data_IF_994180514500
#
_entry.id   IF_994180514500
#
_cell.length_a   1.000
_cell.length_b   1.000
_cell.length_c   1.000
_cell.angle_alpha   90.00
_cell.angle_beta   90.00
_cell.angle_gamma   90.00
#
_symmetry.space_group_name_H-M   'P 1'
#
loop_
_entity.id
_entity.type
_entity.pdbx_description
1 polymer ?
#
# COMPACT_ATOMS: atom_id res chain seq x y z
N UNK A 1 -45.29 -55.01 -25.96
CA UNK A 1 -44.71 -53.79 -26.01
C UNK A 1 -43.98 -53.86 -27.81
N UNK A 2 -44.41 -53.73 -28.80
CA UNK A 2 -43.78 -53.32 -29.95
C UNK A 2 -43.02 -53.31 -29.50
N UNK A 3 -41.73 -53.84 -30.83
CA UNK A 3 -40.27 -53.50 -30.97
C UNK A 3 -40.30 -51.39 -31.47
N UNK A 4 -41.02 -50.97 -32.16
CA UNK A 4 -41.32 -49.73 -32.59
C UNK A 4 -41.45 -48.80 -31.51
N UNK A 5 -42.25 -49.31 -30.38
CA UNK A 5 -42.73 -48.70 -28.86
C UNK A 5 -41.37 -48.25 -28.42
N UNK A 6 -40.32 -49.31 -28.10
CA UNK A 6 -39.14 -49.31 -27.41
C UNK A 6 -38.09 -48.26 -28.01
N UNK A 7 -38.10 -48.07 -29.37
CA UNK A 7 -37.00 -47.21 -29.79
C UNK A 7 -37.79 -45.99 -29.72
N UNK A 8 -38.75 -45.90 -30.11
CA UNK A 8 -39.88 -44.14 -29.76
C UNK A 8 -39.79 -44.22 -28.18
N UNK A 9 -39.51 -44.98 -27.74
CA UNK A 9 -38.97 -44.11 -26.03
C UNK A 9 -37.88 -44.09 -25.52
N UNK A 10 -36.89 -44.84 -26.67
CA UNK A 10 -35.56 -44.48 -25.97
C UNK A 10 -34.81 -43.20 -27.16
N UNK A 11 -35.54 -42.83 -28.18
CA UNK A 11 -35.17 -41.83 -28.74
C UNK A 11 -35.79 -40.34 -28.19
N UNK A 12 -37.29 -40.60 -27.23
CA UNK A 12 -37.51 -39.51 -26.82
C UNK A 12 -36.88 -39.35 -24.90
N UNK A 13 -36.44 -40.32 -24.60
CA UNK A 13 -35.74 -40.52 -23.62
C UNK A 13 -34.21 -39.57 -24.21
N UNK A 14 -33.75 -39.93 -25.10
CA UNK A 14 -32.16 -39.22 -25.63
C UNK A 14 -32.44 -38.10 -26.06
N UNK A 15 -33.36 -37.35 -26.33
CA UNK A 15 -33.87 -35.97 -26.66
C UNK A 15 -33.96 -35.37 -25.37
N UNK A 16 -34.71 -35.66 -24.21
CA UNK A 16 -35.23 -34.90 -23.15
C UNK A 16 -33.41 -34.93 -22.43
N UNK A 17 -32.68 -35.56 -22.55
CA UNK A 17 -31.29 -35.60 -22.34
C UNK A 17 -30.08 -34.16 -22.65
N UNK A 18 -30.70 -33.98 -23.72
CA UNK A 18 -29.97 -32.95 -24.43
C UNK A 18 -30.46 -31.45 -24.11
N UNK A 19 -31.78 -31.46 -23.52
CA UNK A 19 -32.21 -30.54 -22.95
C UNK A 19 -31.72 -29.88 -21.68
N UNK A 20 -31.43 -30.43 -21.13
CA UNK A 20 -31.18 -30.55 -19.56
C UNK A 20 -29.14 -29.99 -19.67
N UNK A 21 -28.73 -29.86 -20.56
CA UNK A 21 -27.30 -29.34 -20.62
C UNK A 21 -27.20 -27.95 -20.93
N UNK A 22 -27.84 -27.22 -21.16
CA UNK A 22 -27.63 -25.63 -21.12
C UNK A 22 -27.16 -24.94 -19.42
N UNK A 23 -25.90 -25.45 -19.05
CA UNK A 23 -26.04 -24.88 -17.91
C UNK A 23 -24.99 -23.36 -18.39
N UNK A 24 -26.02 -22.41 -18.27
CA UNK A 24 -25.97 -21.03 -18.62
C UNK A 24 -24.92 -20.82 -17.33
N UNK A 25 -23.57 -20.39 -18.37
CA UNK A 25 -22.27 -20.03 -17.59
C UNK A 25 -22.61 -18.28 -17.47
N UNK A 26 -23.10 -18.45 -16.23
CA UNK A 26 -23.27 -17.29 -15.49
C UNK A 26 -21.66 -16.55 -15.45
N UNK A 27 -21.42 -16.02 -16.20
CA UNK A 27 -20.25 -14.75 -16.67
C UNK A 27 -20.06 -14.20 -15.10
N UNK A 28 -19.51 -14.62 -14.09
CA UNK A 28 -19.12 -13.83 -13.13
C UNK A 28 -18.66 -12.66 -13.49
N UNK A 29 -18.92 -11.63 -13.50
CA UNK A 29 -18.51 -10.09 -13.85
C UNK A 29 -17.45 -10.08 -12.42
N UNK A 30 -16.62 -10.06 -13.09
CA UNK A 30 -15.04 -9.72 -11.97
C UNK A 30 -15.74 -8.45 -10.57
N UNK A 31 -15.97 -8.24 -9.75
CA UNK A 31 -15.88 -7.22 -9.63
C UNK A 31 -15.02 -6.28 -9.72
N UNK A 32 -15.55 -4.92 -9.92
CA UNK A 32 -14.57 -4.08 -10.29
C UNK A 32 -13.98 -3.50 -9.05
N UNK A 33 -13.09 -3.80 -8.89
CA UNK A 33 -12.21 -3.98 -7.88
C UNK A 33 -11.50 -1.81 -7.68
N UNK A 34 -11.30 -0.94 -6.82
CA UNK A 34 -11.10 0.02 -7.14
C UNK A 34 -9.61 0.22 -7.09
N UNK A 35 -9.19 -0.90 -6.37
CA UNK A 35 -7.82 -0.99 -6.70
C UNK A 35 -6.97 -2.17 -6.72
N UNK A 36 -5.87 -2.63 -6.92
CA UNK A 36 -4.73 -3.68 -7.16
C UNK A 36 -4.75 -4.27 -5.78
N UNK A 37 -4.39 -3.12 -5.17
CA UNK A 37 -3.78 -3.72 -3.56
C UNK A 37 -2.46 -4.21 -3.48
N UNK A 38 -1.96 -4.52 -2.06
CA UNK A 38 -0.93 -5.15 -1.41
C UNK A 38 -0.31 -4.41 -0.34
N UNK A 39 1.00 -4.75 0.29
CA UNK A 39 1.41 -3.84 1.57
C UNK A 39 2.84 -3.23 1.08
N UNK A 40 3.40 -3.07 -0.27
CA UNK A 40 4.55 -3.09 -0.16
C UNK A 40 4.19 -1.61 -1.08
N UNK A 41 5.07 -0.95 -0.91
CA UNK A 41 5.44 0.55 -1.71
C UNK A 41 6.45 0.58 -2.53
N UNK A 42 7.82 0.86 -1.95
CA UNK A 42 9.05 0.50 -3.05
C UNK A 42 9.50 -0.67 -2.60
N UNK A 43 9.59 -1.36 -4.13
CA UNK A 43 10.63 -2.92 -3.73
C UNK A 43 11.92 -2.49 -4.25
N UNK A 44 12.95 -2.64 -3.32
CA UNK A 44 14.69 -2.99 -3.46
C UNK A 44 15.27 -4.10 -3.30
N UNK A 45 15.82 -3.93 -4.92
CA UNK A 45 16.59 -4.85 -4.90
C UNK A 45 18.26 -4.73 -5.21
N UNK A 46 19.29 -5.62 -4.98
CA UNK A 46 20.71 -5.07 -5.68
C UNK A 46 20.55 -5.36 -7.05
N UNK A 47 21.21 -4.95 -8.15
CA UNK A 47 21.49 -5.06 -9.31
C UNK A 47 22.78 -6.61 -9.01
N UNK A 48 21.97 -7.42 -9.99
CA UNK A 48 22.94 -8.06 -10.14
C UNK A 48 24.79 -8.29 -10.71
N UNK A 49 25.29 -8.62 -9.44
CA UNK A 49 26.94 -8.04 -9.64
C UNK A 49 27.03 -7.44 -9.08
N UNK A 50 26.45 -6.12 -8.69
CA UNK A 50 26.44 -4.98 -8.40
C UNK A 50 25.87 -4.30 -6.83
N UNK A 51 26.38 -5.35 -5.87
CA UNK A 51 27.80 -4.88 -5.70
C UNK A 51 28.71 -6.51 -5.72
N UNK A 52 29.70 -6.74 -5.97
CA UNK A 52 30.53 -7.91 -6.63
C UNK A 52 30.43 -8.23 -4.97
N UNK A 53 30.33 -9.67 -4.81
CA UNK A 53 30.39 -10.10 -3.60
C UNK A 53 31.72 -10.53 -2.40
N UNK A 54 32.74 -10.34 -3.37
CA UNK A 54 34.40 -10.01 -2.89
C UNK A 54 34.45 -8.68 -3.64
N UNK A 55 35.44 -7.83 -2.96
CA UNK A 55 36.13 -7.12 -3.76
C UNK A 55 37.95 -6.83 -2.95
N UNK A 56 38.48 -6.18 -3.74
CA UNK A 56 40.04 -6.56 -3.29
C UNK A 56 40.63 -5.45 -2.85
N UNK A 57 41.19 -4.88 -1.77
CA UNK A 57 41.66 -3.49 -1.18
C UNK A 57 42.79 -3.67 -2.24
N UNK A 58 43.71 -2.12 -2.10
CA UNK A 58 44.43 -1.60 -3.88
C UNK A 58 43.79 -1.10 -4.90
N UNK A 59 43.08 -0.33 -5.19
CA UNK A 59 43.17 -0.02 -6.73
C UNK A 59 42.09 -1.00 -7.75
N UNK A 60 41.08 -1.80 -6.38
CA UNK A 60 39.80 -2.08 -7.51
C UNK A 60 38.38 -1.46 -7.04
N UNK A 61 38.28 -0.59 -7.71
CA UNK A 61 37.09 0.21 -8.14
C UNK A 61 35.93 -0.82 -8.30
N UNK A 62 35.60 -0.83 -7.42
CA UNK A 62 33.72 -1.56 -7.87
C UNK A 62 32.49 -0.69 -7.41
N UNK A 63 31.33 -0.40 -8.42
CA UNK A 63 29.99 -0.41 -7.89
C UNK A 63 29.06 -0.59 -7.26
N UNK A 64 28.46 -0.22 -6.62
CA UNK A 64 27.08 -0.54 -6.11
C UNK A 64 25.53 -0.33 -6.87
N UNK A 65 24.73 -1.25 -7.40
CA UNK A 65 23.49 -0.89 -8.24
C UNK A 65 22.23 -1.09 -7.22
N UNK A 66 21.71 -0.27 -7.36
CA UNK A 66 19.95 -0.55 -6.75
C UNK A 66 18.82 -0.04 -7.31
N UNK A 67 18.29 -1.65 -7.53
CA UNK A 67 16.89 -1.12 -8.06
C UNK A 67 15.77 -1.12 -7.66
N UNK A 68 15.25 0.63 -7.46
CA UNK A 68 13.84 0.54 -6.61
C UNK A 68 13.21 0.83 -7.66
N UNK A 69 11.28 -0.68 -7.58
CA UNK A 69 10.32 -0.60 -8.29
C UNK A 69 8.92 0.31 -7.50
N UNK A 70 8.39 1.14 -7.82
CA UNK A 70 7.39 1.73 -7.70
C UNK A 70 6.55 0.43 -7.66
N UNK A 71 5.99 -0.69 -6.08
CA UNK A 71 5.21 -1.57 -6.56
C UNK A 71 3.84 -1.51 -5.71
N UNK A 72 3.51 -0.46 -5.13
CA UNK A 72 2.59 -0.17 -4.40
C UNK A 72 1.74 0.74 -5.43
N UNK A 73 0.50 1.66 -5.07
CA UNK A 73 -0.24 2.36 -5.75
C UNK A 73 -0.44 3.60 -5.97
N UNK A 74 0.75 4.36 -5.39
CA UNK A 74 1.12 6.06 -4.99
C UNK A 74 2.45 6.53 -5.25
N UNK A 75 2.20 7.58 -6.46
CA UNK A 75 2.96 8.25 -7.34
C UNK A 75 3.77 9.26 -6.48
N UNK A 76 4.98 8.75 -6.37
CA UNK A 76 6.27 9.64 -6.59
C UNK A 76 6.48 10.73 -6.86
N UNK A 77 5.90 11.89 -7.14
CA UNK A 77 6.24 13.31 -8.11
C UNK A 77 7.08 13.87 -8.20
N UNK A 78 7.73 13.51 -7.03
CA UNK A 78 9.08 14.68 -7.16
C UNK A 78 10.27 13.47 -7.00
N UNK A 79 11.12 13.18 -7.74
CA UNK A 79 12.12 12.75 -7.46
C UNK A 79 13.10 12.74 -6.44
N UNK A 80 13.01 13.65 -5.38
CA UNK A 80 13.53 14.04 -4.32
C UNK A 80 12.55 13.34 -2.71
N UNK A 81 11.16 12.81 -3.25
CA UNK A 81 10.57 12.14 -2.50
C UNK A 81 10.81 10.93 -1.70
N UNK A 82 12.09 10.54 -3.15
CA UNK A 82 12.67 9.40 -2.90
C UNK A 82 14.14 8.88 -2.64
N UNK A 83 14.98 8.84 -1.40
CA UNK A 83 16.18 9.22 -1.38
C UNK A 83 16.86 7.94 -0.75
N UNK A 84 17.98 7.43 -1.67
CA UNK A 84 18.47 5.80 -1.05
C UNK A 84 19.93 6.38 -0.64
N UNK A 85 19.91 5.48 0.53
CA UNK A 85 21.69 5.72 1.40
C UNK A 85 22.22 4.54 1.32
N UNK A 86 23.41 4.83 0.84
CA UNK A 86 24.14 3.18 1.33
C UNK A 86 24.78 3.19 2.58
N UNK A 87 24.78 2.58 3.40
CA UNK A 87 25.29 2.30 5.01
C UNK A 87 25.70 0.84 5.43
N UNK A 88 26.53 1.03 6.41
CA UNK A 88 27.11 0.06 7.09
C UNK A 88 28.53 -0.25 5.96
N UNK A 89 29.29 1.00 5.56
CA UNK A 89 30.38 0.97 5.68
C UNK A 89 31.12 2.73 5.81
N UNK A 90 32.43 2.38 6.08
CA UNK A 90 32.85 3.72 6.89
C UNK A 90 33.15 4.42 4.87
N UNK A 91 32.51 5.72 4.65
CA UNK A 91 33.00 6.52 3.36
C UNK A 91 34.42 6.45 3.46
N UNK A 92 35.02 6.77 4.65
CA UNK A 92 36.53 7.51 4.02
C UNK A 92 37.98 6.04 3.63
N UNK A 93 37.22 4.84 3.96
CA UNK A 93 37.61 3.66 3.95
C UNK A 93 37.25 2.84 2.37
N UNK A 94 36.54 3.35 1.77
CA UNK A 94 36.17 2.87 0.77
C UNK A 94 36.39 4.76 -0.83
N UNK A 95 36.83 5.46 0.08
CA UNK A 95 37.19 6.53 -1.29
C UNK A 95 36.28 7.47 -1.08
N UNK A 96 35.29 7.39 -0.22
CA UNK A 96 33.87 8.31 -1.13
C UNK A 96 34.06 8.93 0.55
N UNK A 97 32.52 9.90 0.40
CA UNK A 97 31.63 10.65 1.14
C UNK A 97 30.57 10.66 1.39
N UNK A 98 29.89 10.68 2.87
CA UNK A 98 28.63 10.35 3.46
C UNK A 98 27.85 10.81 2.02
N UNK A 99 28.32 12.32 1.65
CA UNK A 99 26.95 12.56 0.52
C UNK A 99 27.10 12.00 -0.63
N UNK A 100 28.17 11.49 -1.10
CA UNK A 100 28.37 9.95 -2.32
C UNK A 100 27.36 9.18 -1.80
N UNK A 101 26.96 8.44 -0.96
CA UNK A 101 26.70 7.44 -0.54
C UNK A 101 24.73 7.90 -0.29
N UNK A 102 24.40 9.02 -0.58
CA UNK A 102 22.91 9.11 -0.63
C UNK A 102 23.01 9.95 -2.18
N UNK A 103 21.76 9.30 -2.89
CA UNK A 103 21.57 9.69 -4.17
C UNK A 103 19.62 9.78 -3.63
N UNK A 104 19.13 10.61 -4.49
CA UNK A 104 17.35 10.71 -5.00
C UNK A 104 17.70 9.93 -5.63
N UNK A 105 16.11 9.84 -6.09
CA UNK A 105 15.91 9.25 -7.93
C UNK A 105 15.57 9.86 -8.80
N UNK A 106 16.56 9.42 -9.81
CA UNK A 106 16.43 9.82 -11.00
C UNK A 106 15.56 10.60 -11.74
N UNK A 107 14.23 10.27 -11.43
CA UNK A 107 12.62 10.34 -12.04
C UNK A 107 12.14 10.37 -11.27
N UNK A 108 10.06 10.90 -12.00
CA UNK A 108 9.05 10.27 -10.57
C UNK A 108 9.17 8.37 -10.71
N UNK A 109 8.09 8.24 -9.76
CA UNK A 109 7.92 6.56 -9.89
C UNK A 109 6.27 6.81 -9.90
N UNK A 110 5.25 6.43 -10.90
CA UNK A 110 4.46 6.05 -11.10
C UNK A 110 4.23 5.02 -10.69
N UNK A 111 3.14 4.95 -9.35
CA UNK A 111 2.33 3.28 -8.93
C UNK A 111 1.72 2.85 -10.03
N UNK A 112 1.87 1.17 -9.58
CA UNK A 112 0.69 0.42 -10.08
C UNK A 112 -0.57 1.06 -10.31
N UNK A 113 -1.05 0.92 -11.42
CA UNK A 113 -2.95 0.73 -11.90
C UNK A 113 -3.43 0.00 -12.60
N UNK A 114 -4.36 0.16 -12.57
CA UNK A 114 -5.40 -0.64 -13.73
C UNK A 114 -5.60 0.52 -14.84
N UNK A 115 -5.67 -0.21 -15.85
CA UNK A 115 -6.26 0.42 -17.29
C UNK A 115 -7.63 0.30 -17.58
N UNK A 116 -8.03 1.32 -18.17
CA UNK A 116 -9.33 1.00 -18.68
C UNK A 116 -10.00 -0.12 -18.64
N UNK A 117 -9.43 -1.19 -19.24
CA UNK A 117 -9.57 -2.43 -19.55
C UNK A 117 -9.37 -3.42 -18.41
N UNK A 118 -9.26 -3.14 -17.02
CA UNK A 118 -8.55 -4.18 -15.73
C UNK A 118 -7.49 -4.39 -15.93
N UNK A 119 -6.79 -4.11 -16.81
CA UNK A 119 -4.96 -4.87 -16.83
C UNK A 119 -4.33 -4.13 -16.15
N UNK A 120 -3.48 -4.90 -15.20
CA UNK A 120 -2.41 -4.08 -14.14
C UNK A 120 -1.33 -3.49 -14.90
N UNK A 121 -0.94 -2.26 -15.18
CA UNK A 121 0.08 -1.65 -15.22
C UNK A 121 1.13 -1.71 -14.76
N UNK A 122 2.29 -2.27 -14.61
CA UNK A 122 3.57 -1.71 -13.35
C UNK A 122 3.55 -0.72 -12.85
N UNK A 123 4.38 -0.22 -12.22
CA UNK A 123 4.74 0.83 -11.45
C UNK A 123 6.18 1.22 -12.29
N UNK A 124 6.44 2.71 -12.08
CA UNK A 124 7.91 2.89 -12.48
C UNK A 124 8.97 1.95 -11.84
N UNK A 125 10.40 1.85 -12.32
CA UNK A 125 11.26 0.68 -12.11
C UNK A 125 12.65 1.81 -12.49
N UNK A 126 13.44 2.14 -11.71
CA UNK A 126 14.46 3.06 -11.70
C UNK A 126 15.60 2.42 -10.80
N UNK A 127 16.87 2.29 -11.29
CA UNK A 127 18.16 2.27 -11.01
C UNK A 127 18.95 3.13 -10.76
N UNK A 128 19.30 3.08 -9.38
CA UNK A 128 20.45 4.31 -8.45
C UNK A 128 21.27 3.58 -8.29
N UNK A 129 22.55 4.13 -9.03
CA UNK A 129 23.45 3.45 -9.03
C UNK A 129 25.01 4.91 -8.02
N UNK A 130 25.84 3.63 -7.23
CA UNK A 130 26.87 4.49 -7.00
C UNK A 130 28.57 3.97 -7.22
N UNK A 131 28.85 4.63 -8.51
CA UNK A 131 30.42 4.31 -8.38
C UNK A 131 31.38 4.60 -7.70
N UNK A 132 32.70 4.14 -8.03
CA UNK A 132 33.68 4.27 -8.05
C UNK A 132 33.94 3.92 -6.11
N UNK A 133 33.25 3.16 -5.83
CA UNK A 133 33.82 3.20 -4.39
C UNK A 133 35.22 2.13 -4.29
N UNK A 134 36.13 2.30 -3.69
CA UNK A 134 37.31 1.50 -3.28
C UNK A 134 37.73 1.61 -1.88
N UNK A 135 38.35 0.07 -1.55
CA UNK A 135 38.85 -0.39 -0.43
C UNK A 135 40.49 0.68 -0.49
N UNK A 136 40.60 1.60 0.26
CA UNK A 136 42.03 2.19 0.59
C UNK A 136 42.92 1.94 1.21
N UNK A 137 42.87 1.15 2.33
CA UNK A 137 43.66 0.16 3.21
C UNK A 137 43.72 -1.05 3.02
N UNK A 138 45.39 -1.16 3.16
CA UNK A 138 45.60 -2.86 3.29
C UNK A 138 45.68 -3.36 4.34
N UNK A 139 44.73 -4.65 3.92
CA UNK A 139 44.22 -5.23 4.85
C UNK A 139 45.12 -6.93 4.93
N UNK A 140 45.44 -7.41 5.92
CA UNK A 140 45.76 -8.78 6.29
C UNK A 140 44.74 -9.91 6.39
N UNK A 141 44.05 -10.76 5.41
CA UNK A 141 43.43 -11.76 4.95
C UNK A 141 42.14 -11.57 4.58
N UNK A 142 40.82 -11.32 5.30
CA UNK A 142 39.29 -11.13 4.76
C UNK A 142 38.86 -10.48 6.05
N UNK A 143 37.97 -9.03 5.00
CA UNK A 143 37.20 -8.47 6.17
C UNK A 143 35.39 -8.29 5.90
N UNK A 144 34.65 -8.96 6.59
CA UNK A 144 33.10 -8.42 6.33
C UNK A 144 32.62 -7.31 6.33
N UNK A 145 31.41 -6.67 5.67
CA UNK A 145 30.66 -5.98 5.96
C UNK A 145 29.46 -6.48 5.27
N UNK A 146 28.53 -5.70 6.45
CA UNK A 146 27.08 -5.65 5.90
C UNK A 146 26.62 -4.44 4.74
N UNK A 147 26.89 -4.48 3.63
CA UNK A 147 25.79 -3.19 2.93
C UNK A 147 24.68 -3.36 2.92
N UNK A 148 24.40 -2.08 3.68
CA UNK A 148 22.77 -2.00 3.88
C UNK A 148 22.52 -0.40 2.68
N UNK A 149 21.65 -0.81 1.63
CA UNK A 149 20.83 0.04 1.30
C UNK A 149 18.82 0.37 1.41
N UNK A 150 19.36 1.76 2.27
CA UNK A 150 18.32 2.21 2.87
C UNK A 150 17.56 3.40 2.35
N UNK A 151 16.12 2.97 1.79
CA UNK A 151 15.30 3.59 0.97
C UNK A 151 14.33 4.53 2.02
N UNK A 152 14.51 5.96 2.00
CA UNK A 152 13.51 6.82 2.56
C UNK A 152 12.74 7.34 1.73
N UNK A 153 11.29 7.41 1.38
CA UNK A 153 10.48 8.01 0.69
C UNK A 153 9.52 8.25 0.92
N UNK A 154 8.62 9.42 0.75
CA UNK A 154 7.23 9.84 0.93
C UNK A 154 6.28 9.09 0.07
N UNK A 155 4.57 8.44 0.65
CA UNK A 155 4.12 7.49 0.17
C UNK A 155 2.56 7.98 0.68
N UNK A 156 1.50 7.49 0.47
CA UNK A 156 0.50 6.87 0.83
C UNK A 156 -0.59 6.02 0.27
N UNK A 157 -1.82 5.92 0.73
CA UNK A 157 -2.56 5.15 0.63
C UNK A 157 -3.83 5.87 0.87
N UNK A 158 -4.99 5.31 -0.20
CA UNK A 158 -6.19 5.73 -0.70
C UNK A 158 -6.84 4.11 -0.10
N UNK A 159 -7.96 4.68 0.72
CA UNK A 159 -8.72 3.86 1.27
C UNK A 159 -10.33 4.24 0.68
N UNK A 160 -11.12 2.91 0.32
CA UNK A 160 -12.80 3.51 0.11
C UNK A 160 -13.48 2.64 0.92
N UNK A 161 -14.32 3.30 1.01
CA UNK A 161 -15.86 2.42 2.00
C UNK A 161 -16.98 3.15 1.52
N UNK A 162 -17.97 2.44 1.87
CA UNK A 162 -19.43 3.06 1.90
C UNK A 162 -19.90 2.95 3.07
N UNK A 163 -20.83 4.06 3.25
CA UNK A 163 -21.63 4.27 4.47
C UNK A 163 -23.17 4.34 3.92
N UNK A 164 -24.06 3.94 5.18
CA UNK A 164 -25.09 3.98 4.75
C UNK A 164 -26.61 5.55 5.19
N UNK A 165 -26.75 6.19 4.66
CA UNK A 165 -27.27 7.17 4.88
C UNK A 165 -29.03 6.66 4.92
N UNK A 166 -30.25 6.91 5.58
CA UNK A 166 -31.29 6.58 5.86
C UNK A 166 -32.01 7.77 6.40
N UNK A 167 -33.31 8.14 6.19
CA UNK A 167 -34.01 8.77 5.70
C UNK A 167 -34.22 9.06 7.62
N UNK A 168 -34.72 7.43 7.96
CA UNK A 168 -34.54 7.34 9.43
C UNK A 168 -33.97 6.65 10.11
N UNK A 169 -32.61 6.75 10.47
CA UNK A 169 -31.79 6.58 10.67
C UNK A 169 -31.87 5.16 11.84
N UNK A 170 -33.26 5.55 12.86
CA UNK A 170 -33.33 4.74 14.17
C UNK A 170 -34.62 3.89 14.25
N UNK A 171 -34.87 4.01 12.52
CA UNK A 171 -36.37 2.47 12.40
C UNK A 171 -37.35 2.91 12.53
N UNK A 172 -37.88 3.72 13.36
CA UNK A 172 -38.88 4.36 13.98
C UNK A 172 -40.40 4.50 13.03
N UNK A 173 -40.33 4.52 11.44
CA UNK A 173 -41.09 4.52 10.60
C UNK A 173 -41.37 3.73 9.87
N UNK A 174 -40.41 2.70 9.67
CA UNK A 174 -40.47 1.51 9.03
C UNK A 174 -41.37 0.87 9.45
N UNK A 175 -42.06 0.27 8.69
CA UNK A 175 -43.48 -1.06 8.72
C UNK A 175 -42.31 -1.97 9.14
N UNK A 176 -43.14 -2.74 10.18
CA UNK A 176 -42.60 -4.56 10.80
C UNK A 176 -42.31 -5.30 9.15
N UNK A 177 -41.18 -5.90 9.32
CA UNK A 177 -40.75 -6.79 8.43
C UNK A 177 -39.88 -6.08 6.75
N UNK A 178 -40.35 -5.02 6.98
CA UNK A 178 -39.34 -3.91 6.23
C UNK A 178 -37.84 -3.41 6.28
N UNK A 179 -36.94 -3.96 5.04
CA UNK A 179 -35.57 -3.91 5.56
C UNK A 179 -34.94 -2.74 5.07
N UNK A 180 -33.94 -1.91 5.60
CA UNK A 180 -33.54 -0.95 4.76
C UNK A 180 -32.57 -1.25 3.91
N UNK A 181 -32.51 -0.29 2.88
CA UNK A 181 -31.62 -0.49 1.57
C UNK A 181 -29.67 -0.63 2.26
N UNK A 182 -29.63 -0.52 3.34
CA UNK A 182 -28.45 -0.51 4.13
C UNK A 182 -28.08 -0.57 5.64
N UNK A 183 -27.22 -1.42 6.03
CA UNK A 183 -27.20 -1.73 7.32
C UNK A 183 -26.29 -0.26 7.94
N UNK A 184 -27.09 1.10 9.12
CA UNK A 184 -26.09 1.79 9.20
C UNK A 184 -25.15 1.30 10.49
N UNK A 185 -25.31 -0.01 11.18
CA UNK A 185 -24.49 -0.32 12.46
C UNK A 185 -23.75 -1.31 12.10
N UNK A 186 -22.91 -1.34 11.45
CA UNK A 186 -22.42 -2.23 11.03
C UNK A 186 -20.91 -2.14 10.53
N UNK A 187 -20.17 -3.08 10.22
CA UNK A 187 -18.34 -2.94 10.03
C UNK A 187 -18.67 -2.94 8.44
N UNK A 188 -18.44 -1.52 7.94
CA UNK A 188 -18.05 -2.08 6.59
C UNK A 188 -16.92 -2.01 5.71
N UNK A 189 -16.71 -2.41 4.53
CA UNK A 189 -15.79 -3.22 3.39
C UNK A 189 -15.23 -1.78 2.90
N UNK A 190 -13.59 -2.34 3.62
CA UNK A 190 -12.89 -1.15 2.95
C UNK A 190 -12.04 -1.97 1.81
N UNK A 191 -11.78 -0.99 1.14
CA UNK A 191 -10.88 -1.43 -0.35
C UNK A 191 -9.89 -0.53 0.20
N UNK A 192 -8.59 -0.66 -0.28
CA UNK A 192 -7.22 -0.20 0.07
C UNK A 192 -6.47 -0.27 -1.18
N UNK A 193 -5.65 1.06 -1.82
CA UNK A 193 -4.88 0.97 -2.41
C UNK A 193 -3.67 0.05 -1.78
N UNK A 194 -2.23 -0.43 -2.93
CA UNK A 194 -1.37 -1.02 -2.47
C UNK A 194 -0.40 -0.37 -2.05
N UNK A 195 0.20 -0.59 -0.69
CA UNK A 195 0.64 0.71 0.07
C UNK A 195 1.24 -0.20 2.03
N UNK A 196 2.08 0.37 2.40
CA UNK A 196 2.56 -0.29 3.56
C UNK A 196 1.71 0.34 5.00
N UNK A 197 0.59 0.91 4.33
CA UNK A 197 -0.05 1.47 5.76
C UNK A 197 -1.04 1.41 5.46
N UNK A 198 -2.24 0.75 5.95
CA UNK A 198 -4.09 0.44 5.36
C UNK A 198 -4.48 1.07 6.41
N UNK A 199 -6.36 1.38 6.16
CA UNK A 199 -7.73 1.38 6.89
C UNK A 199 -7.83 -0.56 7.17
N UNK A 200 -7.53 -0.52 8.06
CA UNK A 200 -8.33 -2.28 8.73
C UNK A 200 -9.51 -2.44 8.96
N UNK A 201 -10.10 -1.09 9.26
CA UNK A 201 -11.95 -1.20 9.25
C UNK A 201 -12.12 0.40 9.04
N UNK A 202 -13.39 0.33 9.06
CA UNK A 202 -14.52 1.31 8.85
C UNK A 202 -15.49 0.90 9.67
N UNK A 203 -16.57 1.08 10.93
CA UNK A 203 -16.86 0.70 10.97
C UNK A 203 -18.49 1.73 11.24
N UNK A 204 -19.35 1.91 10.55
CA UNK A 204 -20.47 2.82 11.33
C UNK A 204 -21.36 2.58 12.13
N UNK A 205 -21.75 3.48 12.88
CA UNK A 205 -22.89 3.53 14.23
C UNK A 205 -24.01 4.67 13.88
N UNK A 206 -25.01 4.50 14.17
CA UNK A 206 -26.35 5.85 14.26
C UNK A 206 -25.67 6.47 15.87
N UNK A 207 -25.53 7.77 15.65
CA UNK A 207 -25.19 8.44 16.76
C UNK A 207 -26.47 9.70 17.57
N UNK A 208 -27.28 9.57 16.33
CA UNK A 208 -28.73 10.41 16.37
C UNK A 208 -29.45 10.10 15.53
N UNK A 209 -30.91 10.94 15.48
CA UNK A 209 -31.73 10.82 14.35
C UNK A 209 -31.21 11.57 13.04
N UNK A 210 -29.59 12.83 13.28
CA UNK A 210 -29.44 12.78 12.03
C UNK A 210 -28.30 13.18 11.97
N UNK A 211 -27.76 11.62 12.68
CA UNK A 211 -25.78 11.80 12.99
C UNK A 211 -25.31 10.11 12.79
N UNK A 212 -24.48 10.07 12.10
CA UNK A 212 -23.84 8.67 12.37
C UNK A 212 -22.06 9.07 12.74
N UNK A 213 -21.68 8.23 13.40
CA UNK A 213 -20.14 8.24 13.65
C UNK A 213 -19.45 7.02 12.90
N UNK A 214 -18.99 7.02 12.59
CA UNK A 214 -17.68 6.71 11.64
C UNK A 214 -16.12 5.95 12.68
N UNK A 215 -16.16 4.92 13.10
CA UNK A 215 -14.89 4.57 13.55
C UNK A 215 -13.76 3.93 12.69
N UNK A 216 -12.94 4.75 12.82
CA UNK A 216 -11.81 3.86 11.50
C UNK A 216 -10.45 3.58 11.89
N UNK A 217 -10.29 2.26 11.67
CA UNK A 217 -9.12 1.61 12.52
C UNK A 217 -7.66 1.87 11.64
N UNK A 218 -6.44 2.40 11.47
CA UNK A 218 -5.51 2.13 10.63
C UNK A 218 -4.35 1.48 11.46
N UNK A 219 -3.34 0.81 10.49
CA UNK A 219 -2.43 -0.06 10.67
C UNK A 219 -1.59 0.05 9.88
N UNK A 220 -0.35 -0.52 10.63
CA UNK A 220 0.86 -0.62 9.69
C UNK A 220 0.81 -2.30 9.21
N UNK A 221 0.98 -2.42 8.32
CA UNK A 221 1.03 -3.98 7.43
C UNK A 221 1.97 -4.29 6.71
N UNK A 222 3.59 -3.30 6.55
CA UNK A 222 4.50 -3.45 6.01
C UNK A 222 5.95 -3.68 6.68
N UNK A 223 6.76 -4.04 6.73
CA UNK A 223 7.95 -4.58 6.92
C UNK A 223 8.79 -3.47 7.57
N UNK A 224 8.79 -2.38 6.89
CA UNK A 224 9.60 -1.04 7.29
C UNK A 224 9.27 -0.12 8.42
N UNK A 225 9.72 0.61 8.52
CA UNK A 225 9.20 1.98 9.47
C UNK A 225 8.32 3.10 9.29
N UNK A 226 7.68 3.69 10.03
CA UNK A 226 6.82 4.73 9.57
C UNK A 226 7.13 6.13 9.92
N UNK A 227 7.22 7.31 8.61
CA UNK A 227 7.77 8.58 9.98
C UNK A 227 6.92 9.46 9.67
N UNK A 228 6.89 10.78 10.20
CA UNK A 228 6.06 11.98 9.44
C UNK A 228 6.65 12.59 8.32
N UNK A 229 5.61 12.94 7.33
CA UNK A 229 5.72 13.14 5.92
C UNK A 229 6.85 14.05 5.63
N UNK A 230 8.08 14.50 4.98
CA UNK A 230 9.11 15.40 5.21
C UNK A 230 9.93 15.66 5.95
N UNK A 231 10.25 14.07 6.69
CA UNK A 231 11.02 14.16 8.24
C UNK A 231 12.56 13.61 7.42
N UNK A 232 12.54 13.27 5.84
CA UNK A 232 13.82 12.43 5.45
C UNK A 232 14.20 10.87 6.60
N UNK A 233 12.95 11.15 6.56
CA UNK A 233 12.69 9.36 7.41
C UNK A 233 13.90 9.64 8.99
N UNK A 234 13.91 10.27 9.32
CA UNK A 234 14.20 11.06 10.65
C UNK A 234 14.61 9.74 11.85
N UNK A 235 15.39 10.14 12.70
CA UNK A 235 15.66 9.29 13.68
C UNK A 235 14.85 9.90 15.01
N UNK A 236 14.60 11.04 14.60
CA UNK A 236 13.67 11.68 15.90
C UNK A 236 12.59 10.91 16.30
N UNK A 237 12.12 10.43 17.61
CA UNK A 237 11.24 10.00 17.84
C UNK A 237 10.02 11.17 18.29
N UNK A 238 9.81 11.78 17.84
CA UNK A 238 8.70 12.93 17.56
C UNK A 238 8.09 12.75 16.00
N UNK A 239 8.74 12.27 15.39
CA UNK A 239 8.42 11.99 14.04
C UNK A 239 8.12 10.75 13.84
N UNK A 240 8.32 9.34 14.30
CA UNK A 240 7.74 7.93 14.45
C UNK A 240 6.78 7.92 14.12
N UNK A 241 6.16 7.16 13.37
CA UNK A 241 5.01 6.20 13.15
C UNK A 241 3.84 7.55 13.32
N UNK A 242 4.38 8.61 12.65
CA UNK A 242 2.99 9.45 12.30
C UNK A 242 3.15 9.34 11.17
N UNK A 243 1.43 9.38 11.34
CA UNK A 243 0.43 9.09 9.53
C UNK A 243 -0.35 10.38 9.60
N UNK A 244 -0.30 11.05 8.75
CA UNK A 244 -1.32 11.80 8.22
C UNK A 244 -2.18 11.91 7.56
N UNK A 245 -3.33 12.04 8.64
CA UNK A 245 -4.67 11.58 7.91
C UNK A 245 -5.76 12.08 7.68
N UNK A 246 -6.63 12.21 6.42
CA UNK A 246 -7.54 12.93 5.76
C UNK A 246 -8.79 11.94 5.31
N UNK A 247 -10.27 12.06 5.94
CA UNK A 247 -11.29 11.74 5.99
C UNK A 247 -12.18 12.47 5.18
N UNK A 248 -12.69 11.93 4.09
CA UNK A 248 -13.72 12.72 3.66
C UNK A 248 -14.86 11.88 2.69
N UNK A 249 -16.33 12.57 3.53
CA UNK A 249 -17.37 11.92 3.52
C UNK A 249 -18.32 12.19 2.10
N UNK A 250 -18.04 13.55 1.55
CA UNK A 250 -18.44 13.78 0.70
C UNK A 250 -19.76 15.18 1.35
N UNK A 251 -19.96 15.14 2.64
CA UNK A 251 -20.71 15.68 3.33
C UNK A 251 -20.23 16.96 4.04
N UNK A 252 -20.92 17.73 4.23
CA UNK A 252 -20.54 18.91 5.21
C UNK A 252 -20.71 18.72 6.72
N UNK A 253 -20.02 19.17 7.58
CA UNK A 253 -19.80 19.22 9.23
C UNK A 253 -19.31 18.01 9.54
N UNK A 254 -18.47 16.99 8.61
CA UNK A 254 -17.63 16.16 9.43
C UNK A 254 -16.65 16.62 10.24
N UNK A 255 -16.60 15.65 11.68
CA UNK A 255 -15.19 16.42 12.59
C UNK A 255 -15.07 14.37 12.90
N UNK A 256 -13.45 14.63 13.56
CA UNK A 256 -13.01 13.81 14.00
C UNK A 256 -12.65 14.11 15.17
N UNK A 257 -12.46 13.22 15.82
CA UNK A 257 -12.02 13.52 17.23
C UNK A 257 -10.05 12.74 17.08
N UNK A 258 -9.22 13.68 17.82
CA UNK A 258 -8.28 13.24 17.38
C UNK A 258 -7.27 13.61 16.62
N UNK A 259 -8.45 14.53 15.06
CA UNK A 259 -7.12 15.34 13.81
C UNK A 259 -7.36 16.67 14.30
N UNK A 260 -6.28 17.40 14.42
CA UNK A 260 -6.06 18.88 14.40
C UNK A 260 -7.04 19.83 14.14
N UNK A 261 -7.60 19.34 12.70
CA UNK A 261 -8.49 20.24 11.73
C UNK A 261 -9.55 19.88 11.31
N UNK A 262 -10.19 19.23 12.10
CA UNK A 262 -11.52 18.77 12.49
C UNK A 262 -11.60 17.00 11.08
N UNK A 263 -10.96 17.48 10.15
CA UNK A 263 -11.50 15.95 8.93
C UNK A 263 -9.69 15.43 9.17
N UNK A 264 -8.77 16.20 9.05
CA UNK A 264 -7.90 16.11 8.40
C UNK A 264 -6.13 16.86 10.31
N UNK A 265 -5.53 15.68 9.92
CA UNK A 265 -4.18 15.79 11.05
C UNK A 265 -3.33 14.20 11.18
N UNK A 266 -2.86 14.37 11.94
CA UNK A 266 -1.43 14.05 12.14
C UNK A 266 -2.31 12.72 13.33
N UNK A 267 -1.65 11.71 13.45
CA UNK A 267 -1.71 10.42 14.41
C UNK A 267 -0.46 9.70 14.73
N UNK A 268 -0.75 9.67 15.48
CA UNK A 268 0.59 8.25 15.66
C UNK A 268 -0.30 6.91 16.06
N UNK A 269 0.48 6.08 15.47
CA UNK A 269 -0.01 4.80 15.18
C UNK A 269 1.17 4.04 16.70
N UNK A 270 0.41 3.60 17.61
CA UNK A 270 0.59 3.06 18.55
C UNK A 270 0.97 1.57 18.88
N UNK A 271 2.04 0.96 18.78
CA UNK A 271 1.84 -0.67 18.62
C UNK A 271 1.35 -0.78 16.85
N UNK A 272 1.79 0.08 16.34
CA UNK A 272 1.26 -0.33 14.40
C UNK A 272 -0.10 -0.16 14.64
N UNK A 273 -0.88 0.88 15.30
CA UNK A 273 -2.17 0.77 15.38
C UNK A 273 -2.61 2.15 15.60
N UNK A 274 -4.03 2.84 15.01
CA UNK A 274 -4.76 3.88 15.55
C UNK A 274 -5.84 3.87 15.32
N UNK A 275 -7.23 4.00 16.29
CA UNK A 275 -8.43 4.32 15.71
C UNK A 275 -8.73 5.60 15.56
N UNK A 276 -9.61 6.16 15.03
CA UNK A 276 -9.77 7.47 15.25
C UNK A 276 -11.55 7.09 14.87
N UNK A 277 -12.15 8.35 15.66
CA UNK A 277 -13.61 8.38 15.76
C UNK A 277 -13.85 9.24 14.88
N UNK A 278 -14.59 9.46 13.99
CA UNK A 278 -15.38 10.66 13.06
C UNK A 278 -17.27 10.67 13.27
N UNK A 279 -17.21 11.96 13.44
CA UNK A 279 -18.49 12.16 13.72
C UNK A 279 -19.29 13.15 12.36
N UNK A 280 -20.48 13.00 11.10
CA UNK A 280 -20.86 13.25 10.46
C UNK A 280 -22.50 13.27 10.77
N UNK A 281 -22.88 14.80 10.69
CA UNK A 281 -24.19 15.39 10.50
C UNK A 281 -24.92 14.91 9.41
N UNK A 282 -25.86 14.69 9.30
CA UNK A 282 -26.63 14.54 7.79
C UNK A 282 -27.40 15.31 8.07
N UNK A 283 -27.79 15.98 6.37
CA UNK A 283 -28.77 17.07 5.98
C UNK A 283 -30.24 16.45 5.88
N UNK A 284 -30.99 17.66 6.60
CA UNK A 284 -32.74 16.94 6.52
C UNK A 284 -33.33 18.14 5.67
N UNK A 285 -34.06 17.63 4.61
CA UNK A 285 -34.53 16.30 4.39
C UNK A 285 -33.67 15.58 3.80
N UNK A 286 -33.80 14.24 3.86
CA UNK A 286 -33.03 13.50 2.88
C UNK A 286 -33.59 11.41 2.66
N UNK A 287 -32.91 11.49 1.86
CA UNK A 287 -33.48 9.56 1.26
C UNK A 287 -32.62 8.39 1.65
N UNK A 288 -32.97 7.51 1.14
CA UNK A 288 -31.87 6.04 1.78
C UNK A 288 -31.12 5.98 0.51
N UNK A 289 -29.84 5.68 0.71
CA UNK A 289 -28.86 5.51 -0.53
C UNK A 289 -27.92 5.41 0.58
N UNK A 290 -26.72 4.44 -0.32
CA UNK A 290 -24.90 4.24 0.00
C UNK A 290 -24.40 5.35 -0.63
N UNK A 291 -23.40 5.61 0.31
CA UNK A 291 -22.30 6.90 -0.01
C UNK A 291 -21.06 6.86 0.04
N UNK A 292 -20.05 6.66 -1.02
CA UNK A 292 -18.82 6.66 -1.19
C UNK A 292 -18.23 7.57 -0.29
N UNK A 293 -16.93 6.66 0.62
CA UNK A 293 -16.35 7.61 1.43
C UNK A 293 -14.92 7.50 0.67
N UNK A 294 -13.73 8.80 1.11
CA UNK A 294 -12.31 8.69 1.07
C UNK A 294 -11.52 8.64 2.24
N UNK A 295 -10.78 8.16 2.55
CA UNK A 295 -9.99 8.07 3.48
C UNK A 295 -8.02 7.91 2.64
N UNK A 296 -7.40 9.17 3.21
CA UNK A 296 -6.26 9.70 2.57
C UNK A 296 -5.18 9.58 3.89
N UNK A 297 -3.71 8.65 3.84
CA UNK A 297 -3.24 8.01 4.65
C UNK A 297 -1.77 8.73 3.90
N UNK A 298 -1.04 9.78 4.60
CA UNK A 298 0.14 9.76 3.87
C UNK A 298 1.09 10.35 5.13
N UNK A 299 2.22 9.29 4.52
CA UNK A 299 3.67 9.53 5.19
C UNK A 299 4.52 9.26 4.84
N UNK A 300 6.01 9.60 5.68
CA UNK A 300 7.19 9.24 5.02
C UNK A 300 7.21 7.74 5.87
N UNK A 301 7.99 6.77 5.03
CA UNK A 301 8.39 5.38 5.13
C UNK A 301 9.74 5.01 4.78
N UNK A 302 10.45 4.14 5.36
CA UNK A 302 11.77 3.41 5.54
C UNK A 302 11.56 2.44 5.44
N UNK A 303 13.12 1.16 4.32
CA UNK A 303 12.78 -0.04 4.13
C UNK A 303 14.09 -0.25 3.43
N UNK A 304 14.69 -1.18 3.71
CA UNK A 304 16.05 -1.32 3.47
C UNK A 304 16.46 -2.97 2.78
N UNK A 305 17.33 -3.05 2.25
CA UNK A 305 17.95 -4.88 1.59
C UNK A 305 19.16 -4.79 2.21
N UNK A 306 19.33 -5.78 2.83
CA UNK A 306 21.14 -5.90 3.25
C UNK A 306 21.80 -6.93 2.12
N UNK A 307 23.65 -6.79 1.90
CA UNK A 307 23.70 -7.65 1.10
C UNK A 307 25.05 -7.67 1.41
N UNK A 308 26.14 -8.85 2.24
CA UNK A 308 27.34 -8.90 2.73
C UNK A 308 28.39 -8.79 1.13
N UNK A 309 29.71 -8.11 1.67
CA UNK A 309 30.91 -7.81 0.88
C UNK A 309 31.99 -7.99 1.55
N UNK A 310 32.60 -8.80 0.86
CA UNK A 310 33.86 -9.27 1.29
C UNK A 310 35.07 -8.64 0.71
N UNK A 311 36.08 -8.22 1.64
CA UNK A 311 36.97 -7.48 1.27
C UNK A 311 37.72 -8.01 1.26
N UNK A 312 39.29 -8.74 0.29
CA UNK A 312 40.48 -9.11 0.47
C UNK A 312 41.75 -8.67 0.14
N UNK A 313 42.79 -9.42 0.84
CA UNK A 313 44.02 -9.00 0.26
C UNK A 313 44.33 -9.22 -0.96
N UNK A 314 44.50 -8.14 -1.92
CA UNK A 314 45.01 -8.18 -3.53
C UNK A 314 46.47 -8.94 -3.10
N UNK A 315 46.91 -10.08 -3.16
CA UNK A 315 48.11 -10.73 -2.83
C UNK A 315 48.46 -10.06 -3.89
N UNK A 316 50.28 -9.35 -3.40
CA UNK A 316 51.75 -8.83 -4.47
C UNK A 316 51.64 -9.68 -5.51
N UNK A 317 51.52 -9.65 -6.76
CA UNK A 317 51.95 -10.31 -7.34
C UNK A 317 53.57 -9.58 -8.08
#
# INVERSE_FOLDING_TARGET
MNEMKKIALVSLAMVVLFILGCKEEVVEEKPVASFIGGNKGIELSFLSGAPPDVVFDKNFPFSVGIQAENVGEWDITNPKDLTIKLIGINPADFGTSLEALKKDSPTTLVGKHLDPAGNVIRGTLVNVEFPDLQYQTEITGSVEYVLRAEACYEYGTRAVSRICILDDLLGVTRKPGEKPICEPNEVKTVENSGAPVHVLSVRESVAGPDKVSLTIEIGHVGSGSIHQRFSECSSEIAQRDRVYVKVDTGLPGLSCSGLAAGNEGYVTLYGGKREIVCMQPLPTPRGDFEKPISIELTYGYKDYIDKKLIVKHAGSS
#
